data_IF_066477589825
#
_entry.id   IF_066477589825
#
_cell.length_a   1.000
_cell.length_b   1.000
_cell.length_c   1.000
_cell.angle_alpha   90.00
_cell.angle_beta   90.00
_cell.angle_gamma   90.00
#
_symmetry.space_group_name_H-M   'P 1'
#
loop_
_entity.id
_entity.type
_entity.pdbx_description
1 polymer ?
#
# COMPACT_ATOMS: atom_id res chain seq x y z
N UNK A 1 -9.25 16.93 30.43
CA UNK A 1 -8.53 17.13 29.47
C UNK A 1 -10.42 17.38 28.41
N UNK A 2 -9.54 18.10 27.64
CA UNK A 2 -11.52 17.72 26.95
C UNK A 2 -11.09 16.97 25.48
N UNK A 3 -12.39 16.25 25.72
CA UNK A 3 -12.41 14.96 24.90
C UNK A 3 -11.95 15.53 23.86
N UNK A 4 -12.31 16.52 22.72
CA UNK A 4 -12.05 17.01 21.45
C UNK A 4 -10.39 17.09 21.38
N UNK A 5 -9.55 17.16 22.24
CA UNK A 5 -8.15 17.47 22.50
C UNK A 5 -7.73 16.21 22.08
N UNK A 6 -8.41 15.01 22.70
CA UNK A 6 -7.73 13.81 22.57
C UNK A 6 -7.72 13.44 21.23
N UNK A 7 -8.64 13.51 21.06
CA UNK A 7 -9.30 12.95 19.38
C UNK A 7 -8.62 13.14 18.37
N UNK A 8 -8.51 14.95 18.19
CA UNK A 8 -7.53 15.55 17.24
C UNK A 8 -6.23 14.75 17.55
N UNK A 9 -5.30 14.48 18.56
CA UNK A 9 -3.87 13.79 18.94
C UNK A 9 -4.09 12.57 17.84
N UNK A 10 -5.42 11.64 18.41
CA UNK A 10 -5.12 10.49 17.55
C UNK A 10 -5.41 10.55 16.01
N UNK A 11 -6.36 11.63 15.83
CA UNK A 11 -6.43 11.93 14.22
C UNK A 11 -4.98 12.09 13.38
N UNK A 12 -4.32 13.26 14.34
CA UNK A 12 -3.03 13.50 13.99
C UNK A 12 -1.61 12.27 13.94
N UNK A 13 -1.80 11.55 14.72
CA UNK A 13 -1.01 10.12 15.11
C UNK A 13 -1.52 9.23 14.23
N UNK A 14 -2.86 9.02 13.82
CA UNK A 14 -3.35 8.42 12.56
C UNK A 14 -3.02 8.75 11.07
N UNK A 15 -2.85 10.33 11.10
CA UNK A 15 -2.44 10.23 9.77
C UNK A 15 -0.90 10.15 9.20
N UNK A 16 0.23 10.50 10.62
CA UNK A 16 1.46 10.71 10.56
C UNK A 16 1.69 8.99 10.19
N UNK A 17 1.01 8.16 11.32
CA UNK A 17 2.20 6.85 11.29
C UNK A 17 0.62 5.87 10.32
N UNK A 18 0.13 5.98 9.86
CA UNK A 18 -1.07 5.44 8.83
C UNK A 18 -0.39 4.51 7.96
N UNK A 19 0.99 4.61 7.58
CA UNK A 19 1.60 3.93 6.28
C UNK A 19 3.13 3.17 6.98
N UNK A 20 3.10 3.23 9.03
CA UNK A 20 3.92 2.99 9.30
C UNK A 20 3.89 1.32 9.45
N UNK A 21 4.87 0.41 9.29
CA UNK A 21 5.03 -1.01 9.43
C UNK A 21 4.70 -1.49 10.53
N UNK A 22 4.92 -1.14 11.87
CA UNK A 22 4.21 -1.48 13.01
C UNK A 22 3.12 -1.04 13.17
N UNK A 23 2.65 -0.18 12.67
CA UNK A 23 1.50 0.44 12.79
C UNK A 23 0.49 -0.90 11.94
N UNK A 24 1.12 -0.76 10.61
CA UNK A 24 0.02 -1.81 9.15
C UNK A 24 0.19 -2.93 10.38
N UNK A 25 1.35 -3.43 10.46
CA UNK A 25 1.46 -4.82 11.75
C UNK A 25 -0.03 -4.87 12.22
N UNK A 26 -0.36 -3.75 13.65
CA UNK A 26 -1.33 -3.56 14.63
C UNK A 26 -2.21 -3.79 14.06
N UNK A 27 -2.67 -2.78 13.00
CA UNK A 27 -4.24 -2.96 12.56
C UNK A 27 -4.64 -3.80 11.70
N UNK A 28 -3.36 -4.60 11.07
CA UNK A 28 -4.14 -6.02 10.72
C UNK A 28 -3.93 -7.43 11.20
N UNK A 29 -3.05 -7.83 12.53
CA UNK A 29 -2.76 -8.28 12.78
C UNK A 29 -3.80 -8.47 14.74
N UNK A 30 -3.96 -7.37 14.91
CA UNK A 30 -4.32 -6.71 16.13
C UNK A 30 -5.76 -5.79 16.27
N UNK A 31 -5.73 -5.65 18.12
CA UNK A 31 -6.73 -4.51 18.30
C UNK A 31 -6.45 -3.52 17.76
N UNK A 32 -6.33 -2.19 16.71
CA UNK A 32 -5.97 -0.77 16.87
C UNK A 32 -6.63 0.16 17.68
N UNK A 33 -7.97 -0.44 18.27
CA UNK A 33 -8.60 0.73 19.21
C UNK A 33 -7.78 0.79 20.40
N UNK A 34 -7.77 -0.80 21.18
CA UNK A 34 -6.39 -0.89 22.05
C UNK A 34 -5.68 -0.08 21.98
N UNK A 35 -4.55 0.24 20.91
CA UNK A 35 -3.57 0.75 20.95
C UNK A 35 -3.69 2.91 21.18
N UNK A 36 -5.27 3.22 20.29
CA UNK A 36 -5.68 4.17 20.11
C UNK A 36 -6.44 4.60 21.28
N UNK A 37 -6.73 3.49 22.22
CA UNK A 37 -7.62 4.17 23.11
C UNK A 37 -7.76 5.55 23.83
N UNK A 38 -8.59 6.39 23.33
CA UNK A 38 -8.61 7.94 24.15
C UNK A 38 -8.70 7.66 25.66
N UNK A 39 -8.67 6.95 26.45
CA UNK A 39 -8.40 7.09 27.66
C UNK A 39 -7.37 6.40 28.74
N UNK A 40 -6.73 6.13 27.22
CA UNK A 40 -4.70 6.58 27.68
C UNK A 40 -4.12 6.70 27.93
N UNK A 41 -3.14 6.94 29.48
CA UNK A 41 -2.92 8.14 29.72
C UNK A 41 -2.00 8.62 29.37
N UNK A 42 -0.99 8.05 28.11
CA UNK A 42 -0.50 8.51 27.06
C UNK A 42 -0.97 10.06 26.04
N UNK A 43 -2.38 9.37 26.15
CA UNK A 43 -2.90 10.91 25.14
C UNK A 43 -3.09 12.30 26.00
N UNK A 44 -3.31 11.62 27.33
CA UNK A 44 -3.93 13.13 28.04
C UNK A 44 -2.55 13.54 28.40
N UNK A 45 -1.41 13.40 28.56
CA UNK A 45 0.10 14.01 28.97
C UNK A 45 0.69 14.34 27.41
N UNK A 46 0.10 13.47 26.53
CA UNK A 46 0.86 13.99 25.10
C UNK A 46 0.64 15.51 24.48
N UNK A 47 1.43 16.22 24.66
CA UNK A 47 1.80 17.57 24.31
C UNK A 47 3.11 17.25 22.67
N UNK A 48 2.45 18.12 21.14
CA UNK A 48 3.12 17.87 20.03
C UNK A 48 4.40 18.69 20.05
N UNK A 49 4.69 19.76 21.29
CA UNK A 49 5.45 20.75 20.68
C UNK A 49 6.77 20.77 21.67
N UNK A 50 6.59 19.71 22.70
CA UNK A 50 7.55 19.36 23.53
C UNK A 50 8.56 18.04 23.77
N UNK A 51 9.82 18.50 24.58
CA UNK A 51 10.38 16.95 24.81
C UNK A 51 10.43 16.65 25.85
N UNK A 52 10.45 15.16 25.46
CA UNK A 52 9.93 14.12 26.77
C UNK A 52 11.83 14.05 27.45
N UNK A 53 12.38 13.68 28.56
CA UNK A 53 12.78 13.01 28.89
C UNK A 53 12.67 11.33 29.00
N UNK A 54 13.54 10.02 29.13
CA UNK A 54 13.24 8.97 29.07
C UNK A 54 12.32 8.56 30.72
N UNK A 55 12.42 9.48 32.14
CA UNK A 55 11.49 9.15 33.02
C UNK A 55 10.18 9.59 32.51
N UNK A 56 9.84 10.38 31.85
CA UNK A 56 8.74 11.10 31.03
C UNK A 56 8.12 10.18 30.88
N UNK A 57 8.96 9.95 29.32
CA UNK A 57 8.37 8.86 28.83
C UNK A 57 8.11 7.29 29.35
N UNK A 58 8.68 7.03 29.90
CA UNK A 58 8.41 5.83 30.71
C UNK A 58 7.13 5.82 31.63
N UNK A 59 6.43 6.96 32.49
CA UNK A 59 5.42 6.97 32.65
C UNK A 59 4.53 7.40 31.71
N UNK A 60 4.46 7.68 30.47
CA UNK A 60 3.14 8.70 29.80
C UNK A 60 3.17 6.92 29.27
N UNK A 61 4.12 5.69 28.90
CA UNK A 61 4.24 4.66 28.04
C UNK A 61 3.53 3.42 29.01
N UNK A 62 2.95 3.72 30.51
CA UNK A 62 2.67 2.91 31.21
C UNK A 62 3.59 1.86 32.11
N UNK A 63 4.75 2.44 31.62
CA UNK A 63 5.93 1.49 32.62
C UNK A 63 6.83 2.49 33.32
N UNK A 64 6.51 2.83 33.99
CA UNK A 64 6.77 3.55 35.59
C UNK A 64 7.71 3.18 35.89
N UNK A 65 8.93 3.76 36.20
CA UNK A 65 10.33 3.13 36.98
C UNK A 65 11.14 2.24 35.81
N UNK A 66 10.62 2.17 34.69
CA UNK A 66 11.46 1.11 33.67
C UNK A 66 12.06 2.21 32.95
N UNK A 67 12.63 3.33 33.08
CA UNK A 67 13.41 4.10 32.20
C UNK A 67 14.73 3.86 31.56
N UNK A 68 15.23 2.29 32.08
CA UNK A 68 16.27 1.37 31.52
C UNK A 68 15.39 1.11 30.34
N UNK A 69 14.86 0.47 30.25
CA UNK A 69 13.91 -0.25 29.16
C UNK A 69 14.03 0.59 28.11
N UNK A 70 13.47 1.78 28.50
CA UNK A 70 13.54 2.75 26.83
C UNK A 70 15.03 2.99 26.66
N UNK A 71 16.05 3.26 27.29
CA UNK A 71 16.92 3.65 27.47
C UNK A 71 17.56 2.27 26.40
N UNK A 72 17.61 1.19 26.91
CA UNK A 72 18.24 -0.29 25.96
C UNK A 72 17.74 -0.34 24.70
N UNK A 73 16.55 0.60 24.44
CA UNK A 73 15.81 0.49 23.20
C UNK A 73 16.34 1.59 22.43
N UNK A 74 16.50 2.68 23.03
CA UNK A 74 17.12 3.87 22.16
C UNK A 74 18.57 3.57 22.02
N UNK A 75 19.37 2.48 22.56
CA UNK A 75 20.28 2.55 22.32
C UNK A 75 20.42 1.24 21.42
N UNK A 76 19.90 -0.06 21.00
CA UNK A 76 19.72 -0.64 20.43
C UNK A 76 19.77 -0.51 19.07
N UNK A 77 20.88 -0.88 18.69
CA UNK A 77 21.49 -0.78 16.86
C UNK A 77 20.51 -1.32 16.27
N UNK A 78 19.96 -2.23 16.11
CA UNK A 78 18.42 -2.59 15.49
C UNK A 78 17.59 -1.48 15.03
N UNK A 79 17.59 -0.68 16.14
CA UNK A 79 16.08 0.01 16.64
C UNK A 79 16.34 1.43 16.56
N UNK A 80 17.74 1.72 16.47
CA UNK A 80 18.78 3.23 16.89
C UNK A 80 17.67 4.31 15.49
N UNK A 81 17.80 3.71 14.21
CA UNK A 81 17.28 4.28 13.04
C UNK A 81 15.46 4.46 12.85
N UNK A 82 15.04 3.51 13.51
CA UNK A 82 13.50 3.75 13.79
C UNK A 82 12.85 4.42 14.68
N UNK A 83 13.49 4.74 16.13
CA UNK A 83 13.29 5.43 17.23
C UNK A 83 14.13 6.70 16.96
N UNK A 84 14.39 7.54 15.65
CA UNK A 84 15.29 9.01 16.20
C UNK A 84 14.91 9.95 17.65
N UNK A 85 15.83 9.28 18.48
CA UNK A 85 15.96 10.20 19.31
C UNK A 85 17.08 11.27 19.51
N UNK A 86 16.80 12.82 19.52
CA UNK A 86 17.69 13.69 19.76
C UNK A 86 18.47 13.16 21.50
N UNK A 87 19.53 13.91 21.46
CA UNK A 87 20.74 13.54 22.24
C UNK A 87 21.06 15.26 22.78
N UNK A 88 20.90 15.84 23.85
CA UNK A 88 21.02 16.96 24.97
C UNK A 88 22.91 16.76 24.53
N UNK A 89 23.72 17.86 24.48
CA UNK A 89 25.06 18.37 24.91
C UNK A 89 25.42 17.46 26.15
N UNK A 90 24.32 17.12 27.35
CA UNK A 90 24.75 16.17 28.45
C UNK A 90 24.80 14.54 28.12
N UNK A 91 24.29 14.40 26.90
CA UNK A 91 24.27 12.79 26.31
C UNK A 91 22.73 12.37 26.85
N UNK A 92 22.04 13.14 27.48
CA UNK A 92 20.18 12.48 27.62
C UNK A 92 19.77 12.38 26.50
N UNK A 93 19.39 11.46 26.38
CA UNK A 93 17.94 11.29 25.23
C UNK A 93 16.76 12.31 25.47
N UNK A 94 16.49 13.14 24.64
CA UNK A 94 15.21 14.24 24.18
C UNK A 94 14.22 13.60 23.27
N UNK A 95 12.82 13.08 24.04
CA UNK A 95 12.08 12.24 22.77
C UNK A 95 10.87 13.52 22.99
N UNK A 96 10.54 13.63 20.93
CA UNK A 96 9.25 13.87 20.67
C UNK A 96 8.06 13.55 20.39
N UNK A 97 6.78 13.42 20.48
CA UNK A 97 5.82 13.15 20.20
C UNK A 97 6.08 11.67 19.32
N UNK A 98 6.60 11.64 18.48
CA UNK A 98 7.19 10.84 16.91
C UNK A 98 7.77 9.39 17.46
N UNK A 99 8.83 9.52 17.93
CA UNK A 99 9.67 8.41 18.88
C UNK A 99 8.60 8.41 19.92
N UNK A 100 8.12 9.14 20.57
CA UNK A 100 7.27 7.97 22.00
C UNK A 100 6.41 7.63 21.32
N UNK A 101 5.52 7.62 20.47
CA UNK A 101 4.58 7.00 19.89
C UNK A 101 5.06 5.68 18.72
N UNK A 102 5.77 5.64 18.58
CA UNK A 102 6.96 4.65 18.50
C UNK A 102 7.46 3.92 19.14
N UNK A 103 7.46 4.15 20.41
CA UNK A 103 7.75 3.59 21.32
C UNK A 103 6.65 2.25 21.99
N UNK A 104 5.16 3.27 22.05
CA UNK A 104 4.26 2.72 22.57
C UNK A 104 4.13 1.90 21.34
N UNK A 105 3.77 1.81 20.07
CA UNK A 105 3.47 0.62 19.52
C UNK A 105 4.64 -0.47 19.64
N UNK A 106 5.80 -0.33 19.86
CA UNK A 106 7.18 -1.58 19.98
C UNK A 106 6.47 -2.40 21.42
N UNK A 107 6.15 -1.33 22.51
CA UNK A 107 5.80 -2.12 23.87
C UNK A 107 4.39 -2.67 23.74
N UNK A 108 2.91 -2.31 23.06
CA UNK A 108 2.42 -2.89 22.60
C UNK A 108 1.99 -4.30 21.42
N UNK A 109 3.09 -4.14 20.97
CA UNK A 109 3.46 -5.86 20.36
C UNK A 109 4.05 -6.12 21.27
N UNK A 110 5.15 -5.79 22.29
CA UNK A 110 5.82 -7.15 23.13
C UNK A 110 4.84 -7.43 24.11
N UNK A 111 3.87 -6.75 24.50
CA UNK A 111 3.00 -7.26 24.82
C UNK A 111 1.72 -8.28 24.61
N UNK A 112 1.53 -8.38 23.18
CA UNK A 112 1.02 -8.86 22.03
C UNK A 112 2.09 -10.75 22.22
N UNK A 113 2.94 -10.80 22.73
CA UNK A 113 4.30 -11.53 22.56
C UNK A 113 5.58 -11.47 21.96
N UNK A 114 5.18 -10.34 20.72
CA UNK A 114 6.36 -10.06 19.87
C UNK A 114 7.67 -10.13 20.50
N UNK A 115 8.82 -11.07 20.21
CA UNK A 115 9.98 -11.34 20.17
C UNK A 115 10.57 -9.73 19.60
N UNK A 116 11.78 -9.13 20.28
CA UNK A 116 12.38 -7.68 19.90
C UNK A 116 12.86 -8.06 18.51
N UNK A 117 13.46 -9.40 17.68
CA UNK A 117 14.01 -10.19 16.64
C UNK A 117 12.78 -9.89 15.61
N UNK A 118 11.86 -9.90 16.00
CA UNK A 118 10.12 -10.41 15.29
C UNK A 118 9.99 -8.89 14.89
N UNK A 119 10.21 -7.96 15.48
CA UNK A 119 9.93 -6.01 15.44
C UNK A 119 11.04 -6.12 14.84
N UNK A 120 12.60 -6.30 14.66
CA UNK A 120 13.87 -5.40 13.89
C UNK A 120 13.63 -6.65 12.51
N UNK A 121 13.22 -7.23 12.34
CA UNK A 121 12.59 -7.89 10.72
C UNK A 121 11.70 -7.13 10.28
N UNK A 122 10.51 -6.73 10.75
CA UNK A 122 9.53 -5.92 10.30
C UNK A 122 10.03 -4.89 10.16
N UNK A 123 10.73 -4.27 10.79
CA UNK A 123 11.40 -3.02 10.55
C UNK A 123 12.87 -3.21 9.21
N UNK A 124 12.86 -3.72 8.76
CA UNK A 124 13.96 -4.70 7.90
C UNK A 124 15.22 -4.39 8.54
N UNK A 125 15.80 -4.15 9.79
CA UNK A 125 17.13 -4.51 9.97
C UNK A 125 17.50 -5.65 9.82
N UNK A 126 18.45 -5.41 9.51
CA UNK A 126 19.14 -6.76 9.39
C UNK A 126 19.60 -7.54 10.87
N UNK A 127 19.36 -9.13 11.60
CA UNK A 127 19.39 -9.40 11.88
C UNK A 127 21.11 -9.66 12.04
N UNK A 128 21.51 -8.77 13.37
CA UNK A 128 22.93 -8.74 13.42
C UNK A 128 23.20 -10.05 14.61
N UNK A 129 23.68 -11.13 13.75
CA UNK A 129 24.00 -12.28 14.68
C UNK A 129 24.78 -12.21 15.52
N UNK A 130 24.73 -11.37 16.69
CA UNK A 130 25.56 -11.58 17.92
C UNK A 130 26.63 -13.06 18.67
N UNK A 131 27.47 -13.55 17.83
CA UNK A 131 27.97 -14.69 18.11
C UNK A 131 28.16 -14.85 19.81
N UNK A 132 27.75 -15.89 20.38
CA UNK A 132 27.85 -15.63 21.91
C UNK A 132 29.25 -15.56 22.19
N UNK A 133 29.73 -13.87 22.82
CA UNK A 133 29.94 -13.88 23.26
C UNK A 133 30.68 -14.97 24.82
N UNK A 134 32.34 -15.12 24.50
CA UNK A 134 32.87 -16.30 25.16
C UNK A 134 32.74 -15.69 27.01
N UNK A 135 31.32 -15.24 27.16
CA UNK A 135 31.45 -14.82 28.89
C UNK A 135 30.44 -16.00 29.47
N UNK A 136 30.94 -16.66 29.92
CA UNK A 136 30.23 -17.54 30.98
C UNK A 136 29.37 -17.00 31.89
N UNK A 137 27.55 -17.67 31.55
CA UNK A 137 26.81 -17.30 32.46
C UNK A 137 27.34 -18.23 34.11
N UNK A 138 27.84 -17.04 34.54
CA UNK A 138 27.64 -17.25 36.05
C UNK A 138 25.83 -17.51 36.71
N UNK A 139 25.96 -18.96 36.74
CA UNK A 139 25.31 -19.50 37.80
C UNK A 139 24.79 -21.42 37.22
N UNK A 140 25.56 -21.52 38.49
CA UNK A 140 25.44 -22.99 38.92
C UNK A 140 23.89 -23.62 39.01
N UNK A 141 23.64 -24.65 38.44
CA UNK A 141 22.19 -25.02 38.37
C UNK A 141 22.85 -26.43 37.94
N UNK A 142 23.16 -27.16 38.77
CA UNK A 142 23.09 -28.93 38.29
C UNK A 142 21.84 -29.50 38.70
N UNK A 143 21.51 -29.54 37.17
CA UNK A 143 20.60 -31.08 36.76
C UNK A 143 21.23 -31.92 35.63
N UNK A 144 20.95 -32.67 36.06
CA UNK A 144 21.36 -34.25 35.45
C UNK A 144 20.55 -34.77 34.33
N UNK A 145 20.48 -34.45 33.43
CA UNK A 145 20.03 -35.05 32.07
C UNK A 145 21.07 -35.07 30.61
N UNK A 146 21.93 -36.73 30.58
CA UNK A 146 22.61 -36.32 29.14
C UNK A 146 21.64 -36.46 27.74
N UNK A 147 20.93 -35.02 27.79
CA UNK A 147 21.26 -34.80 26.67
C UNK A 147 22.16 -34.93 25.45
N UNK A 148 22.27 -35.81 24.52
CA UNK A 148 22.53 -36.14 23.44
C UNK A 148 22.93 -35.04 22.52
N UNK A 149 24.34 -33.87 22.94
CA UNK A 149 24.09 -32.74 22.28
C UNK A 149 24.12 -32.59 21.01
N UNK A 150 25.01 -34.06 20.90
CA UNK A 150 24.72 -33.85 19.11
C UNK A 150 23.90 -34.25 18.74
N UNK A 151 22.46 -35.25 18.62
CA UNK A 151 21.75 -35.28 18.15
C UNK A 151 20.73 -34.13 18.22
N UNK A 152 20.62 -33.37 19.27
CA UNK A 152 19.75 -32.15 19.52
C UNK A 152 20.42 -30.87 18.65
N UNK A 153 22.11 -30.99 18.14
CA UNK A 153 21.93 -29.99 17.09
C UNK A 153 21.65 -30.84 15.65
N UNK A 154 21.80 -31.55 15.46
CA UNK A 154 21.10 -32.53 14.30
C UNK A 154 19.66 -32.24 14.12
N UNK A 155 19.12 -32.38 14.83
CA UNK A 155 17.51 -32.12 14.92
C UNK A 155 17.11 -30.62 14.70
N UNK A 156 17.96 -29.91 15.73
CA UNK A 156 17.93 -28.22 15.18
C UNK A 156 18.32 -28.11 14.20
N UNK A 157 19.14 -28.12 13.56
CA UNK A 157 19.35 -28.04 11.66
C UNK A 157 18.41 -28.60 10.87
N UNK A 158 17.78 -29.84 11.04
CA UNK A 158 16.76 -30.36 10.61
C UNK A 158 15.84 -29.90 10.34
N UNK A 159 15.56 -28.99 11.38
CA UNK A 159 14.04 -28.12 11.97
C UNK A 159 14.24 -27.22 11.18
N UNK A 160 15.47 -26.27 11.40
CA UNK A 160 15.88 -24.96 10.37
C UNK A 160 15.84 -25.25 9.00
N UNK A 161 16.14 -25.86 8.79
CA UNK A 161 16.18 -26.36 7.14
C UNK A 161 14.37 -26.13 6.80
N UNK A 162 13.44 -27.13 7.86
CA UNK A 162 12.30 -27.59 7.43
C UNK A 162 11.46 -26.31 7.50
N UNK A 163 11.30 -25.52 8.53
CA UNK A 163 11.18 -24.06 8.81
C UNK A 163 11.67 -23.31 7.54
N UNK A 164 12.90 -23.36 7.09
CA UNK A 164 13.12 -22.22 5.87
C UNK A 164 12.50 -22.51 4.59
N UNK A 165 11.89 -24.12 4.05
CA UNK A 165 11.46 -24.28 3.02
C UNK A 165 9.92 -23.77 3.75
N UNK A 166 9.43 -24.28 4.59
CA UNK A 166 8.18 -23.45 4.70
C UNK A 166 8.01 -22.22 4.37
N UNK A 167 8.97 -21.47 4.89
CA UNK A 167 9.04 -20.16 4.84
C UNK A 167 9.06 -19.46 3.12
N UNK A 168 10.04 -20.23 2.89
CA UNK A 168 10.41 -20.30 1.06
C UNK A 168 8.93 -20.16 0.69
N UNK A 169 8.22 -21.61 0.95
CA UNK A 169 6.84 -22.16 0.42
C UNK A 169 5.98 -20.27 0.35
N UNK A 170 5.78 -20.19 1.63
CA UNK A 170 4.58 -19.28 1.67
C UNK A 170 5.29 -17.69 1.01
N UNK A 171 6.51 -17.53 1.15
CA UNK A 171 7.13 -16.22 0.51
C UNK A 171 6.58 -16.27 -1.25
N UNK A 172 6.69 -17.43 -2.19
CA UNK A 172 6.48 -17.63 -2.79
C UNK A 172 5.38 -17.49 -3.82
N UNK A 173 4.56 -18.02 -2.76
CA UNK A 173 3.15 -17.99 -2.77
C UNK A 173 2.69 -16.76 -2.94
N UNK A 174 3.19 -15.61 -1.70
CA UNK A 174 2.71 -14.98 -1.59
C UNK A 174 3.33 -13.62 -2.60
N UNK A 175 4.10 -13.93 -3.48
CA UNK A 175 5.04 -13.16 -4.69
C UNK A 175 3.91 -13.66 -5.43
N UNK A 176 3.32 -15.10 -6.05
CA UNK A 176 3.19 -15.27 -6.65
C UNK A 176 1.69 -14.43 -6.77
N UNK A 177 0.98 -14.30 -5.57
CA UNK A 177 -0.61 -13.79 -5.16
C UNK A 177 -0.04 -12.18 -5.72
N UNK A 178 1.01 -11.72 -5.62
CA UNK A 178 0.95 -9.94 -5.58
C UNK A 178 1.44 -9.88 -6.97
N UNK A 179 2.27 -10.77 -7.71
CA UNK A 179 2.47 -10.76 -9.32
C UNK A 179 0.75 -10.94 -9.99
N UNK A 180 -0.09 -12.07 -9.83
CA UNK A 180 -1.19 -11.80 -10.49
C UNK A 180 -2.17 -10.45 -9.99
N UNK A 181 -2.37 -10.07 -9.04
CA UNK A 181 -3.33 -9.04 -8.22
C UNK A 181 -3.05 -7.70 -9.25
N UNK A 182 -1.33 -7.64 -9.58
CA UNK A 182 -0.64 -6.59 -10.20
C UNK A 182 -1.08 -6.91 -11.86
N UNK A 183 -1.10 -7.94 -12.58
CA UNK A 183 -1.44 -8.05 -13.71
C UNK A 183 -2.80 -7.96 -13.83
N UNK A 184 -3.87 -8.10 -13.05
CA UNK A 184 -5.73 -8.00 -12.77
C UNK A 184 -5.64 -6.08 -12.86
N UNK A 185 -4.91 -5.66 -12.06
CA UNK A 185 -4.91 -4.19 -11.92
C UNK A 185 -4.51 -3.83 -13.48
N UNK A 186 -3.55 -4.13 -14.23
CA UNK A 186 -2.55 -3.47 -15.25
C UNK A 186 -4.45 -3.54 -16.39
N UNK A 187 -5.07 -4.99 -16.24
CA UNK A 187 -5.98 -5.72 -17.34
C UNK A 187 -7.13 -4.79 -16.80
N UNK A 188 -7.48 -4.35 -16.10
CA UNK A 188 -8.46 -3.51 -15.04
C UNK A 188 -8.47 -2.24 -15.80
N UNK A 189 -7.24 -1.28 -15.55
CA UNK A 189 -6.94 -0.04 -16.17
C UNK A 189 -6.95 0.17 -17.91
N UNK A 190 -6.03 -1.07 -18.04
CA UNK A 190 -6.56 -0.94 -19.98
C UNK A 190 -7.94 -1.21 -20.18
N UNK A 191 -8.89 -1.84 -19.80
CA UNK A 191 -10.40 -1.81 -19.67
C UNK A 191 -10.81 -0.68 -19.62
N UNK A 192 -10.42 0.01 -18.33
CA UNK A 192 -11.19 1.67 -18.43
C UNK A 192 -10.55 2.22 -19.55
N UNK A 193 -9.29 2.42 -20.08
CA UNK A 193 -8.93 3.43 -21.11
C UNK A 193 -9.56 2.84 -22.39
N UNK A 194 -10.14 1.28 -22.71
CA UNK A 194 -10.58 1.31 -23.58
C UNK A 194 -12.27 1.42 -24.22
N UNK A 195 -12.97 1.20 -22.50
CA UNK A 195 -14.27 1.92 -22.70
C UNK A 195 -14.67 3.57 -22.84
N UNK A 196 -13.98 4.03 -21.89
CA UNK A 196 -13.46 5.60 -22.25
C UNK A 196 -13.10 5.93 -23.90
N UNK A 197 -12.23 5.18 -24.57
CA UNK A 197 -12.06 5.76 -26.27
C UNK A 197 -13.50 5.18 -27.05
N UNK A 198 -14.23 4.06 -26.35
CA UNK A 198 -15.60 3.71 -27.24
C UNK A 198 -16.48 4.77 -27.27
N UNK A 199 -16.47 5.34 -25.95
CA UNK A 199 -17.69 6.11 -25.64
C UNK A 199 -17.20 7.68 -26.62
N UNK A 200 -16.17 7.98 -26.47
CA UNK A 200 -15.26 8.91 -27.59
C UNK A 200 -15.60 8.47 -29.00
N UNK A 201 -15.45 8.08 -29.55
CA UNK A 201 -15.49 7.25 -30.60
C UNK A 201 -17.38 7.42 -31.05
N UNK A 202 -18.13 6.66 -30.12
CA UNK A 202 -19.37 6.80 -30.23
C UNK A 202 -20.11 8.24 -30.23
N UNK A 203 -19.37 9.17 -29.27
CA UNK A 203 -19.77 11.03 -29.62
C UNK A 203 -19.65 11.49 -31.17
N UNK A 204 -18.02 10.54 -31.31
CA UNK A 204 -17.64 11.02 -32.74
C UNK A 204 -18.65 10.60 -33.76
N UNK A 205 -18.95 9.75 -33.68
CA UNK A 205 -19.50 9.10 -34.91
C UNK A 205 -20.98 9.66 -35.10
N UNK A 206 -21.97 9.68 -34.41
CA UNK A 206 -23.24 11.20 -34.16
C UNK A 206 -22.63 11.98 -34.24
N UNK A 207 -21.21 12.37 -34.63
CA UNK A 207 -21.51 13.96 -34.77
C UNK A 207 -21.50 14.10 -36.62
N UNK A 208 -20.80 13.01 -36.63
CA UNK A 208 -20.61 12.64 -38.48
C UNK A 208 -21.98 11.93 -38.89
N UNK A 209 -22.72 11.23 -38.23
CA UNK A 209 -24.07 10.98 -38.36
C UNK A 209 -25.25 12.59 -38.57
N UNK A 210 -24.63 13.12 -37.75
CA UNK A 210 -25.70 14.36 -37.84
C UNK A 210 -25.61 14.74 -39.41
N UNK A 211 -23.70 14.99 -39.10
CA UNK A 211 -23.55 15.97 -40.74
C UNK A 211 -24.16 15.24 -42.19
N UNK A 212 -24.11 14.06 -42.21
CA UNK A 212 -24.65 13.47 -43.10
C UNK A 212 -25.84 13.35 -43.34
N UNK A 213 -26.52 13.73 -42.26
CA UNK A 213 -28.50 14.25 -42.45
C UNK A 213 -28.16 15.84 -43.01
N UNK A 214 -27.53 16.09 -42.30
CA UNK A 214 -28.07 17.73 -42.55
C UNK A 214 -27.28 18.00 -44.15
N UNK A 215 -26.05 17.68 -44.38
CA UNK A 215 -26.10 17.23 -46.01
C UNK A 215 -27.05 17.11 -47.33
N UNK A 216 -27.41 15.52 -46.49
CA UNK A 216 -28.69 15.38 -47.20
C UNK A 216 -29.89 15.66 -47.45
N UNK A 217 -30.29 16.57 -46.26
CA UNK A 217 -31.19 17.23 -46.00
C UNK A 217 -31.22 18.69 -46.76
N UNK A 218 -29.76 19.05 -46.70
CA UNK A 218 -29.82 20.28 -47.87
C UNK A 218 -29.68 20.02 -49.12
N UNK A 219 -29.34 18.78 -49.76
CA UNK A 219 -29.28 17.96 -51.17
C UNK A 219 -31.19 18.92 -51.17
N UNK A 220 -31.71 18.53 -50.81
CA UNK A 220 -33.12 18.98 -50.63
C UNK A 220 -33.68 20.32 -50.60
N UNK A 221 -32.64 20.82 -50.17
CA UNK A 221 -33.15 22.47 -49.82
C UNK A 221 -32.69 23.66 -50.39
N UNK A 222 -32.72 24.53 -50.62
CA UNK A 222 -32.42 25.82 -51.01
C UNK A 222 -31.02 26.55 -50.73
N UNK A 223 -29.85 26.82 -50.95
CA UNK A 223 -28.65 26.67 -51.02
C UNK A 223 -27.99 27.94 -49.66
N UNK A 224 -29.06 28.62 -48.81
CA UNK A 224 -28.98 29.64 -48.27
C UNK A 224 -28.56 29.47 -46.57
N UNK A 225 -28.77 28.23 -46.22
CA UNK A 225 -28.55 28.18 -44.62
C UNK A 225 -27.26 27.30 -44.10
N UNK A 226 -26.51 26.71 -44.95
CA UNK A 226 -25.62 25.62 -44.52
C UNK A 226 -24.07 26.60 -44.04
N UNK A 227 -23.97 27.65 -44.65
CA UNK A 227 -22.61 28.40 -44.62
C UNK A 227 -22.32 28.59 -42.74
N UNK A 228 -23.33 28.75 -42.15
CA UNK A 228 -22.95 28.74 -40.82
C UNK A 228 -22.92 27.65 -40.01
N UNK A 229 -23.22 26.45 -40.54
CA UNK A 229 -22.61 25.25 -39.56
C UNK A 229 -21.42 24.79 -40.23
N UNK A 230 -20.91 25.05 -41.10
CA UNK A 230 -19.22 24.37 -41.98
C UNK A 230 -18.43 25.58 -40.87
N UNK A 231 -18.81 26.63 -40.94
CA UNK A 231 -17.62 27.43 -40.28
C UNK A 231 -17.48 27.12 -39.00
N UNK A 232 -18.56 26.57 -37.78
CA UNK A 232 -18.01 26.11 -36.83
C UNK A 232 -17.32 25.10 -36.65
N UNK A 233 -17.38 24.03 -37.63
CA UNK A 233 -16.45 22.60 -37.43
C UNK A 233 -15.32 22.81 -38.54
N UNK A 234 -14.69 23.97 -39.07
CA UNK A 234 -13.49 24.30 -39.77
C UNK A 234 -13.73 23.35 -40.75
N UNK A 235 -14.50 22.97 -41.21
CA UNK A 235 -14.62 22.53 -42.80
C UNK A 235 -14.30 24.14 -44.09
N UNK A 236 -13.52 23.72 -44.89
CA UNK A 236 -12.90 25.22 -45.63
C UNK A 236 -14.32 25.82 -46.33
N UNK A 237 -13.90 27.07 -46.53
CA UNK A 237 -15.55 27.78 -47.41
C UNK A 237 -15.20 27.42 -48.66
N UNK A 238 -14.66 26.97 -49.66
CA UNK A 238 -14.30 26.36 -50.91
C UNK A 238 -15.77 25.84 -51.03
N UNK A 239 -16.07 26.41 -52.50
CA UNK A 239 -17.42 25.47 -53.12
C UNK A 239 -16.88 24.05 -53.76
N UNK A 240 -17.05 23.29 -52.66
CA UNK A 240 -16.01 22.02 -52.45
C UNK A 240 -17.37 20.94 -53.28
N UNK A 241 -17.36 20.10 -54.29
CA UNK A 241 -18.54 19.49 -54.72
C UNK A 241 -19.41 18.59 -53.34
N UNK A 242 -20.27 18.71 -53.50
CA UNK A 242 -21.08 18.25 -52.37
C UNK A 242 -21.05 16.87 -52.19
N UNK A 243 -21.07 15.66 -53.47
CA UNK A 243 -20.44 14.72 -53.32
C UNK A 243 -19.09 14.52 -52.50
N UNK A 244 -18.16 15.10 -52.98
CA UNK A 244 -16.72 14.97 -52.26
C UNK A 244 -16.67 15.03 -51.16
N UNK A 245 -17.60 15.97 -50.35
CA UNK A 245 -17.66 16.18 -48.82
C UNK A 245 -18.66 15.14 -48.27
N UNK A 246 -19.43 15.00 -48.80
CA UNK A 246 -20.15 13.07 -48.39
C UNK A 246 -19.25 12.37 -48.51
N UNK A 247 -18.49 11.78 -49.67
CA UNK A 247 -17.47 10.78 -49.83
C UNK A 247 -16.55 10.90 -48.56
N UNK A 248 -16.09 12.11 -47.99
CA UNK A 248 -15.02 12.16 -47.57
C UNK A 248 -15.12 11.84 -46.13
N UNK A 249 -16.95 12.47 -45.41
CA UNK A 249 -17.19 12.24 -44.73
C UNK A 249 -17.87 10.84 -44.28
N UNK A 250 -18.07 9.98 -45.58
CA UNK A 250 -18.43 8.91 -45.20
C UNK A 250 -17.42 7.41 -45.17
N UNK A 251 -16.55 8.09 -45.49
CA UNK A 251 -14.43 7.49 -45.40
C UNK A 251 -14.28 7.71 -43.91
N UNK A 252 -14.83 8.69 -43.36
CA UNK A 252 -14.44 8.77 -42.06
C UNK A 252 -14.96 7.89 -40.88
N UNK A 253 -16.54 8.15 -41.03
CA UNK A 253 -17.32 7.72 -40.80
C UNK A 253 -17.06 5.82 -40.88
N UNK A 254 -16.35 5.28 -42.03
CA UNK A 254 -16.10 3.73 -41.90
C UNK A 254 -14.84 4.06 -40.99
N UNK A 255 -14.06 4.67 -41.05
CA UNK A 255 -12.71 4.34 -40.27
C UNK A 255 -12.89 4.75 -38.56
N UNK A 256 -14.00 5.53 -38.89
CA UNK A 256 -14.33 5.31 -36.95
C UNK A 256 -14.92 3.95 -36.57
N UNK A 257 -16.13 3.47 -37.04
CA UNK A 257 -17.04 2.02 -37.11
C UNK A 257 -15.64 0.86 -36.89
N UNK A 258 -14.61 0.93 -38.17
CA UNK A 258 -13.92 0.00 -37.92
C UNK A 258 -12.83 -0.10 -36.88
N UNK A 259 -12.36 1.21 -36.20
CA UNK A 259 -11.54 1.17 -34.94
C UNK A 259 -11.93 1.03 -34.00
N UNK A 260 -13.42 1.07 -33.57
CA UNK A 260 -14.40 0.90 -32.88
C UNK A 260 -14.55 -0.93 -32.69
N UNK A 261 -14.69 -1.46 -34.07
CA UNK A 261 -15.09 -2.54 -33.90
C UNK A 261 -13.70 -3.80 -33.48
N UNK A 262 -12.33 -2.78 -33.81
CA UNK A 262 -11.55 -3.61 -33.07
C UNK A 262 -10.77 -3.41 -31.61
N UNK A 263 -11.36 -1.76 -31.14
CA UNK A 263 -11.80 -1.98 -30.10
C UNK A 263 -12.39 -2.42 -29.21
N UNK A 264 -13.56 -2.70 -29.70
CA UNK A 264 -14.43 -3.76 -29.12
C UNK A 264 -13.93 -5.87 -29.02
N UNK A 265 -12.89 -5.77 -30.15
CA UNK A 265 -12.28 -7.23 -29.78
C UNK A 265 -11.60 -6.58 -29.16
N UNK A 266 -10.75 -5.64 -28.95
CA UNK A 266 -9.33 -5.46 -27.94
C UNK A 266 -10.08 -5.81 -26.50
N UNK A 267 -11.67 -5.36 -26.02
CA UNK A 267 -12.42 -5.43 -24.93
C UNK A 267 -12.47 -6.68 -24.54
N UNK A 268 -12.82 -7.33 -25.31
CA UNK A 268 -12.90 -9.04 -25.14
C UNK A 268 -11.90 -9.65 -24.96
N UNK A 269 -10.50 -9.75 -25.28
CA UNK A 269 -9.38 -9.94 -25.08
C UNK A 269 -8.86 -9.56 -23.71
N UNK A 270 -9.52 -8.19 -23.04
CA UNK A 270 -9.04 -7.86 -21.82
C UNK A 270 -9.61 -8.63 -20.80
N UNK A 271 -11.49 -8.61 -21.11
CA UNK A 271 -12.01 -9.58 -20.50
C UNK A 271 -11.57 -10.56 -19.87
N UNK A 272 -10.99 -11.53 -20.36
CA UNK A 272 -11.03 -12.98 -20.40
C UNK A 272 -9.40 -12.78 -19.52
N UNK A 273 -8.53 -12.24 -19.97
CA UNK A 273 -7.54 -11.88 -19.07
C UNK A 273 -7.94 -11.82 -17.75
N UNK A 274 -8.85 -10.72 -17.82
CA UNK A 274 -9.02 -10.50 -16.15
C UNK A 274 -9.53 -11.84 -15.52
N UNK A 275 -10.67 -12.41 -16.25
CA UNK A 275 -11.30 -13.67 -15.99
C UNK A 275 -10.17 -14.99 -15.59
N UNK A 276 -9.04 -14.92 -16.03
CA UNK A 276 -8.25 -15.82 -15.88
C UNK A 276 -7.36 -15.26 -14.92
N UNK A 277 -6.74 -13.87 -14.56
CA UNK A 277 -6.42 -13.77 -13.32
C UNK A 277 -7.01 -13.70 -12.06
N UNK A 278 -8.64 -13.76 -11.81
CA UNK A 278 -9.46 -14.08 -10.98
C UNK A 278 -9.37 -15.76 -10.84
N UNK A 279 -9.62 -16.69 -12.15
CA UNK A 279 -9.63 -18.10 -11.88
C UNK A 279 -8.14 -18.27 -10.64
N UNK A 280 -6.81 -17.63 -11.50
CA UNK A 280 -5.66 -18.08 -10.71
C UNK A 280 -5.91 -17.81 -9.29
N UNK A 281 -6.22 -16.80 -8.72
CA UNK A 281 -6.51 -15.82 -7.48
C UNK A 281 -7.17 -17.10 -6.98
N UNK A 282 -8.50 -17.73 -7.05
CA UNK A 282 -8.78 -18.74 -6.75
C UNK A 282 -8.58 -20.11 -6.36
N UNK A 283 -7.73 -20.32 -7.27
CA UNK A 283 -6.50 -21.26 -7.00
C UNK A 283 -5.37 -21.20 -6.31
N UNK A 284 -5.09 -19.85 -6.10
CA UNK A 284 -3.99 -19.45 -5.09
C UNK A 284 -4.80 -19.58 -3.71
N UNK A 285 -6.00 -19.13 -3.54
CA UNK A 285 -6.62 -18.91 -2.28
C UNK A 285 -7.18 -19.76 -1.83
N UNK A 286 -7.29 -21.29 -2.87
CA UNK A 286 -8.13 -22.68 -1.81
C UNK A 286 -6.61 -23.57 -1.52
N UNK A 287 -5.48 -23.20 -1.68
CA UNK A 287 -4.56 -23.95 -1.71
C UNK A 287 -4.38 -23.92 0.01
N UNK A 288 -4.80 -23.45 0.91
CA UNK A 288 -4.61 -23.07 2.37
C UNK A 288 -5.48 -24.09 2.91
#
# INVERSE_FOLDING_TARGET
MNKVEIHDKIQEIRSVFGRDELYLKIQRDFDLDELLNPEDEFYEKLTFDEYYKTKEAAAMLGIADKSQQILNHLNNPNLADYIKATQSTDRRYRLTWQPLFRLKMLFYLFDKNFKPNDVAILLGATAMYVPPTNEAPKSSVNHSSNIDLDKFKDDLVEFEKHQQQEMMKMFNAINERNQVLLEQAKAESKMELIIQQLDDLSNVEKQYEILLNILEESEKAEPIKLKSIFKWMQISDEKTDYNKQKIDINSQLNQIKTKREELQSNLKDVKEKITLCTNKMDRIGNTN
#
